data_IF_972007849896
#
_entry.id   IF_972007849896
#
_cell.length_a   1.000
_cell.length_b   1.000
_cell.length_c   1.000
_cell.angle_alpha   90.00
_cell.angle_beta   90.00
_cell.angle_gamma   90.00
#
_symmetry.space_group_name_H-M   'P 1'
#
loop_
_entity.id
_entity.type
_entity.pdbx_description
1 polymer ?
#
# COMPACT_ATOMS: atom_id res chain seq x y z
N UNK A 1 -14.19 -33.67 -16.80
CA UNK A 1 -14.01 -32.70 -15.95
C UNK A 1 -12.92 -31.76 -16.54
N UNK A 2 -11.53 -32.72 -16.46
CA UNK A 2 -10.30 -31.61 -17.69
C UNK A 2 -10.72 -30.92 -18.70
N UNK A 3 -11.35 -31.22 -19.44
CA UNK A 3 -12.02 -30.48 -20.73
C UNK A 3 -12.59 -29.24 -21.05
N UNK A 4 -13.08 -29.19 -19.56
CA UNK A 4 -14.42 -28.15 -18.94
C UNK A 4 -13.06 -26.83 -18.59
N UNK A 5 -12.00 -27.46 -17.58
CA UNK A 5 -10.98 -26.76 -16.96
C UNK A 5 -9.74 -26.19 -17.95
N UNK A 6 -9.38 -27.18 -18.98
CA UNK A 6 -8.99 -26.86 -20.50
C UNK A 6 -9.61 -25.28 -21.05
N UNK A 7 -10.51 -25.72 -21.32
CA UNK A 7 -11.40 -24.73 -21.84
C UNK A 7 -11.44 -23.30 -21.63
N UNK A 8 -11.67 -23.31 -20.46
CA UNK A 8 -11.48 -21.98 -19.33
C UNK A 8 -10.13 -21.37 -18.84
N UNK A 9 -9.29 -22.22 -18.73
CA UNK A 9 -7.97 -21.87 -19.15
C UNK A 9 -6.99 -21.51 -20.63
N UNK A 10 -7.80 -21.66 -21.43
CA UNK A 10 -7.46 -21.31 -22.75
C UNK A 10 -7.48 -20.13 -23.02
N UNK A 11 -8.48 -19.27 -22.33
CA UNK A 11 -9.10 -17.76 -21.86
C UNK A 11 -7.66 -16.91 -21.71
N UNK A 12 -6.82 -17.65 -20.86
CA UNK A 12 -5.90 -17.02 -20.17
C UNK A 12 -4.21 -17.45 -21.03
N UNK A 13 -3.92 -16.18 -21.92
CA UNK A 13 -2.95 -15.96 -22.77
C UNK A 13 -1.97 -15.75 -21.70
N UNK A 14 -0.10 -16.05 -21.69
CA UNK A 14 0.97 -16.15 -20.98
C UNK A 14 1.39 -14.58 -21.52
N UNK A 15 2.02 -13.68 -21.08
CA UNK A 15 2.38 -12.40 -21.00
C UNK A 15 3.82 -12.72 -20.85
N UNK A 16 4.11 -13.10 -19.18
CA UNK A 16 5.37 -13.13 -19.12
C UNK A 16 5.58 -13.90 -17.64
N UNK A 17 6.71 -14.88 -17.41
CA UNK A 17 6.62 -15.28 -16.23
C UNK A 17 7.35 -14.66 -14.91
N UNK A 18 6.74 -14.32 -14.38
CA UNK A 18 7.26 -13.59 -13.09
C UNK A 18 8.06 -14.20 -12.18
N UNK A 19 7.83 -15.50 -11.68
CA UNK A 19 8.59 -15.96 -10.79
C UNK A 19 8.20 -17.89 -10.46
N UNK A 20 9.27 -18.60 -10.65
CA UNK A 20 8.79 -19.95 -10.38
C UNK A 20 10.10 -20.26 -9.14
N UNK A 21 9.45 -20.82 -8.41
CA UNK A 21 9.83 -21.20 -6.72
C UNK A 21 9.70 -22.95 -6.82
N UNK A 22 10.58 -23.54 -5.93
CA UNK A 22 10.03 -25.05 -5.84
C UNK A 22 8.48 -25.10 -5.03
N UNK A 23 7.11 -24.02 -4.67
CA UNK A 23 6.61 -24.54 -4.26
C UNK A 23 5.49 -24.53 -5.15
N UNK A 24 5.69 -22.70 -6.23
CA UNK A 24 4.40 -22.27 -7.24
C UNK A 24 5.23 -21.89 -8.55
N UNK A 25 4.67 -21.47 -9.80
CA UNK A 25 5.04 -21.34 -10.44
C UNK A 25 4.08 -19.90 -10.61
N UNK A 26 4.75 -18.63 -11.04
CA UNK A 26 3.50 -17.51 -10.90
C UNK A 26 3.61 -16.93 -12.63
N UNK A 27 2.95 -16.47 -12.86
CA UNK A 27 2.55 -16.15 -14.82
C UNK A 27 1.88 -14.79 -14.55
N UNK A 28 2.44 -13.78 -15.47
CA UNK A 28 1.44 -13.02 -15.75
C UNK A 28 0.80 -12.98 -17.08
N UNK A 29 -0.47 -13.39 -16.93
CA UNK A 29 -1.55 -13.42 -17.61
C UNK A 29 -2.49 -12.58 -18.38
N UNK A 30 -3.15 -12.47 -19.55
CA UNK A 30 -3.89 -11.95 -19.81
C UNK A 30 -5.60 -12.48 -20.73
N UNK A 31 -6.41 -12.55 -19.97
CA UNK A 31 -7.72 -12.52 -20.68
C UNK A 31 -8.31 -12.08 -21.75
N UNK A 32 -8.46 -13.22 -22.94
CA UNK A 32 -8.92 -12.60 -24.22
C UNK A 32 -10.29 -12.25 -24.21
N UNK A 33 -11.13 -12.64 -23.50
CA UNK A 33 -12.69 -12.35 -23.32
C UNK A 33 -12.71 -11.05 -23.20
N UNK A 34 -12.38 -10.00 -22.31
CA UNK A 34 -12.31 -9.23 -20.80
C UNK A 34 -10.98 -8.16 -21.21
N UNK A 35 -9.81 -8.42 -22.05
CA UNK A 35 -8.66 -8.07 -22.06
C UNK A 35 -7.88 -7.38 -21.00
N UNK A 36 -8.00 -7.89 -20.20
CA UNK A 36 -7.29 -7.58 -18.66
C UNK A 36 -6.53 -8.64 -18.23
N UNK A 37 -5.88 -7.85 -17.46
CA UNK A 37 -4.55 -8.80 -16.69
C UNK A 37 -4.66 -9.21 -15.34
N UNK A 38 -4.44 -10.31 -15.28
CA UNK A 38 -4.02 -11.37 -13.85
C UNK A 38 -3.00 -12.13 -13.65
N UNK A 39 -2.79 -12.52 -12.48
CA UNK A 39 -1.91 -13.73 -12.13
C UNK A 39 -2.13 -14.74 -12.05
N UNK A 40 -1.78 -16.02 -12.73
CA UNK A 40 -1.49 -17.50 -12.96
C UNK A 40 -0.79 -18.11 -11.94
N UNK A 41 -1.27 -18.84 -10.90
CA UNK A 41 -0.51 -19.53 -10.44
C UNK A 41 -0.82 -21.02 -10.33
N UNK A 42 -0.01 -21.64 -10.40
CA UNK A 42 0.65 -23.42 -10.47
C UNK A 42 0.93 -23.36 -9.17
N UNK A 43 0.15 -24.23 -8.23
CA UNK A 43 0.56 -24.61 -6.44
C UNK A 43 0.57 -26.12 -6.85
N UNK A 44 1.71 -26.71 -5.91
CA UNK A 44 1.86 -27.98 -5.40
C UNK A 44 1.37 -27.76 -4.07
N UNK A 45 1.14 -29.21 -3.31
CA UNK A 45 0.85 -29.27 -1.84
C UNK A 45 0.01 -28.34 -1.42
N UNK A 46 -1.30 -28.28 -1.96
CA UNK A 46 -2.06 -26.86 -1.58
C UNK A 46 -2.93 -27.19 -0.70
N UNK A 47 -3.87 -26.44 0.20
CA UNK A 47 -5.26 -26.50 1.24
C UNK A 47 -6.11 -25.81 0.16
N UNK A 48 -7.09 -26.90 -0.75
CA UNK A 48 -8.14 -26.17 -1.25
C UNK A 48 -9.00 -25.44 -0.86
N UNK A 49 -9.36 -25.88 0.61
CA UNK A 49 -10.33 -25.42 1.23
C UNK A 49 -9.99 -24.05 1.87
N UNK A 50 -8.08 -23.41 2.11
CA UNK A 50 -8.06 -22.04 2.26
C UNK A 50 -7.87 -21.21 0.97
N UNK A 51 -8.47 -21.73 -0.21
CA UNK A 51 -8.43 -20.79 -1.34
C UNK A 51 -9.64 -20.66 -1.65
N UNK A 52 -10.69 -21.69 -1.31
CA UNK A 52 -12.09 -21.48 -1.13
C UNK A 52 -12.61 -20.78 -0.20
N UNK A 53 -11.99 -20.55 0.49
CA UNK A 53 -12.41 -19.38 2.12
C UNK A 53 -11.71 -17.96 1.45
N UNK A 54 -10.53 -18.28 0.62
CA UNK A 54 -9.79 -17.28 0.32
C UNK A 54 -10.84 -16.24 -1.02
N UNK A 55 -10.99 -17.36 -1.46
CA UNK A 55 -11.90 -16.70 -2.75
C UNK A 55 -13.35 -15.75 -2.85
N UNK A 56 -14.05 -16.05 -0.78
CA UNK A 56 -14.95 -15.64 -0.63
C UNK A 56 -14.80 -14.74 0.26
N UNK A 57 -13.86 -13.84 0.22
CA UNK A 57 -13.42 -12.72 1.27
C UNK A 57 -13.59 -11.49 0.47
N UNK A 58 -13.83 -10.52 0.79
CA UNK A 58 -13.89 -9.08 -0.01
C UNK A 58 -13.18 -8.10 1.25
N UNK A 59 -12.15 -8.01 0.70
CA UNK A 59 -11.07 -7.07 0.90
C UNK A 59 -10.27 -6.14 -0.19
N UNK A 60 -10.12 -5.13 0.34
CA UNK A 60 -9.01 -4.62 -0.50
C UNK A 60 -7.64 -4.62 0.02
N UNK A 61 -7.28 -5.12 0.68
CA UNK A 61 -5.87 -5.71 0.98
C UNK A 61 -5.69 -7.02 1.12
N UNK A 62 -6.69 -7.65 0.32
CA UNK A 62 -5.81 -9.33 -0.29
C UNK A 62 -6.37 -9.45 -1.76
N UNK A 63 -5.62 -9.83 -2.73
CA UNK A 63 -5.80 -9.72 -3.95
C UNK A 63 -7.10 -10.58 -4.21
N UNK A 64 -8.06 -10.29 -5.11
CA UNK A 64 -9.27 -11.02 -5.09
C UNK A 64 -8.70 -12.40 -6.14
N UNK A 65 -9.18 -13.45 -5.70
CA UNK A 65 -9.24 -14.87 -6.76
C UNK A 65 -10.61 -14.50 -7.19
N UNK A 66 -10.38 -15.46 -8.54
CA UNK A 66 -11.96 -14.65 -9.42
C UNK A 66 -12.08 -16.27 -9.74
N UNK A 67 -11.14 -17.20 -10.06
CA UNK A 67 -10.90 -18.70 -10.65
C UNK A 67 -10.13 -19.90 -9.63
N UNK A 68 -10.26 -20.74 -9.59
CA UNK A 68 -9.42 -22.17 -9.27
C UNK A 68 -9.86 -23.23 -10.15
N UNK A 69 -8.75 -23.69 -10.54
CA UNK A 69 -8.81 -24.82 -11.18
C UNK A 69 -8.00 -25.99 -9.91
N UNK A 70 -8.69 -27.49 -10.70
CA UNK A 70 -8.01 -28.32 -10.16
C UNK A 70 -7.24 -29.43 -11.10
N UNK A 71 -6.20 -29.57 -11.41
CA UNK A 71 -5.99 -30.28 -12.57
C UNK A 71 -4.81 -31.09 -12.21
N UNK A 72 -4.39 -32.47 -12.26
CA UNK A 72 -3.50 -33.27 -12.46
C UNK A 72 -2.50 -32.99 -11.15
N UNK A 73 -3.41 -33.20 -9.68
CA UNK A 73 -2.64 -32.73 -8.51
C UNK A 73 -2.24 -31.07 -8.36
N UNK A 74 -2.20 -30.63 -9.35
CA UNK A 74 -1.92 -29.09 -9.01
C UNK A 74 -2.99 -28.10 -8.74
N UNK A 75 -3.13 -26.80 -8.52
CA UNK A 75 -4.04 -26.10 -8.46
C UNK A 75 -3.89 -24.51 -9.02
N UNK A 76 -4.86 -24.18 -9.82
CA UNK A 76 -4.35 -23.14 -10.64
C UNK A 76 -5.19 -22.64 -10.18
N UNK A 77 -4.60 -20.94 -9.66
CA UNK A 77 -5.16 -19.92 -9.26
C UNK A 77 -5.27 -18.86 -10.36
N UNK A 78 -6.48 -18.12 -10.60
CA UNK A 78 -6.60 -16.99 -11.13
C UNK A 78 -6.61 -15.89 -10.33
N UNK A 79 -5.62 -14.92 -9.94
CA UNK A 79 -5.96 -13.57 -9.27
C UNK A 79 -5.84 -12.62 -9.84
N UNK A 80 -6.49 -11.46 -9.04
CA UNK A 80 -5.63 -9.94 -8.98
C UNK A 80 -4.62 -9.63 -9.70
N UNK A 81 -4.20 -8.99 -10.49
CA UNK A 81 -2.68 -8.16 -10.73
C UNK A 81 -2.89 -6.65 -9.95
N UNK A 82 -1.65 -6.98 -9.45
CA UNK A 82 -1.08 -5.90 -8.12
C UNK A 82 -0.42 -4.95 -8.72
N UNK A 83 -0.78 -3.98 -9.44
CA UNK A 83 0.35 -2.60 -9.41
C UNK A 83 0.98 -2.01 -8.57
N UNK A 84 2.38 -2.14 -8.22
CA UNK A 84 2.60 -1.40 -7.34
C UNK A 84 4.28 -2.55 -7.11
N UNK A 85 5.14 -1.51 -6.12
CA UNK A 85 6.28 -2.32 -5.36
C UNK A 85 5.69 -3.47 -3.96
N UNK A 86 6.71 -4.53 -4.05
CA UNK A 86 6.96 -4.83 -2.76
C UNK A 86 7.78 -4.34 -1.85
N UNK A 87 7.25 -4.25 -0.02
CA UNK A 87 7.79 -3.81 0.04
C UNK A 87 9.33 -3.95 0.48
N UNK A 88 9.98 -5.52 0.05
CA UNK A 88 11.43 -5.61 -0.26
C UNK A 88 11.85 -4.59 -1.42
N UNK A 89 11.25 -4.09 -2.34
CA UNK A 89 11.76 -3.56 -3.34
C UNK A 89 12.21 -1.76 -2.97
N UNK A 90 10.73 -1.95 -1.81
CA UNK A 90 10.86 -0.47 -1.17
C UNK A 90 11.92 -0.05 -0.64
N UNK A 91 12.24 -1.16 0.60
CA UNK A 91 13.17 -1.36 1.21
C UNK A 91 14.92 -0.64 0.32
N UNK A 92 15.03 -1.83 -1.09
CA UNK A 92 16.46 -1.63 -1.64
C UNK A 92 16.32 -0.46 -2.04
N UNK A 93 15.37 -0.04 -2.24
CA UNK A 93 15.45 1.24 -2.54
C UNK A 93 15.72 2.74 -2.18
N UNK A 94 15.27 2.86 -0.93
CA UNK A 94 15.28 3.76 0.81
C UNK A 94 16.14 3.09 1.56
N UNK A 95 17.19 1.86 1.26
CA UNK A 95 17.56 1.70 2.95
C UNK A 95 16.75 1.50 3.70
N UNK A 96 16.21 2.28 4.81
CA UNK A 96 15.37 2.10 5.62
C UNK A 96 14.03 3.07 5.35
N UNK A 97 12.75 2.58 5.94
CA UNK A 97 11.62 2.87 6.03
C UNK A 97 11.61 4.28 7.38
N UNK A 98 10.69 4.90 7.05
CA UNK A 98 10.50 5.61 8.70
C UNK A 98 9.35 5.27 9.30
N UNK A 99 10.04 5.03 10.35
CA UNK A 99 8.97 4.82 11.54
C UNK A 99 7.23 4.53 11.49
N UNK A 100 6.81 5.97 11.28
CA UNK A 100 5.66 6.50 11.45
C UNK A 100 4.61 6.04 9.54
N UNK A 101 5.82 5.43 8.94
CA UNK A 101 5.01 5.31 7.84
C UNK A 101 5.15 3.18 7.34
N UNK A 102 6.11 2.87 8.59
CA UNK A 102 5.92 1.92 9.03
C UNK A 102 5.09 1.02 9.98
N UNK A 103 4.25 1.84 10.75
CA UNK A 103 3.06 2.01 11.56
C UNK A 103 1.86 2.23 10.26
N UNK A 104 1.73 2.83 9.52
CA UNK A 104 0.95 2.84 8.86
C UNK A 104 0.84 1.73 7.68
N UNK A 105 1.89 0.94 7.21
CA UNK A 105 1.80 -0.23 6.20
C UNK A 105 0.92 -1.29 7.72
N UNK A 106 1.58 -1.40 8.64
CA UNK A 106 1.50 -2.60 9.79
C UNK A 106 -0.59 -2.09 9.95
N UNK A 107 -0.72 -0.88 10.51
CA UNK A 107 -2.82 -0.80 10.66
C UNK A 107 -2.86 -1.41 9.52
N UNK A 108 -2.44 -1.31 8.16
CA UNK A 108 -3.35 -1.75 7.37
C UNK A 108 -2.85 -3.01 7.26
N UNK A 109 -2.27 -3.78 7.56
CA UNK A 109 -1.81 -5.14 7.24
C UNK A 109 -2.53 -6.02 8.68
N UNK A 110 -2.56 -5.47 9.53
CA UNK A 110 -3.67 -5.97 10.74
C UNK A 110 -5.05 -5.70 10.45
N UNK A 111 -5.43 -4.96 9.71
CA UNK A 111 -6.96 -5.01 9.10
C UNK A 111 -6.97 -6.16 7.82
N UNK A 112 -6.46 -6.43 7.40
CA UNK A 112 -6.18 -7.35 6.10
C UNK A 112 -5.83 -9.19 7.10
N UNK A 113 -4.53 -9.36 8.24
CA UNK A 113 -5.33 -10.34 8.84
C UNK A 113 -6.38 -10.57 9.92
N UNK A 114 -6.59 -9.99 10.48
CA UNK A 114 -8.15 -9.37 11.25
C UNK A 114 -9.24 -10.21 10.56
N UNK A 115 -9.21 -10.29 9.02
CA UNK A 115 -10.66 -10.42 8.46
C UNK A 115 -9.90 -11.75 8.10
N UNK A 116 -8.63 -12.57 8.30
CA UNK A 116 -7.98 -14.08 8.23
C UNK A 116 -8.39 -14.67 9.07
N UNK A 117 -7.98 -13.81 10.32
CA UNK A 117 -7.46 -14.47 11.75
C UNK A 117 -9.70 -14.74 12.10
N UNK A 118 -10.07 -13.98 11.96
CA UNK A 118 -12.17 -13.71 12.32
C UNK A 118 -12.38 -14.92 11.89
N UNK A 119 -12.26 -15.60 10.61
CA UNK A 119 -12.67 -16.51 9.84
C UNK A 119 -13.34 -17.88 10.92
N UNK A 120 -14.24 -18.64 10.49
CA UNK A 120 -14.52 -19.88 11.40
C UNK A 120 -14.16 -21.08 10.46
N UNK A 121 -13.09 -21.56 10.61
CA UNK A 121 -11.69 -21.58 11.03
C UNK A 121 -10.99 -20.49 10.76
N UNK A 122 -9.89 -20.34 11.50
CA UNK A 122 -9.36 -18.86 11.22
C UNK A 122 -8.32 -19.49 10.09
N UNK A 123 -7.90 -18.50 9.47
CA UNK A 123 -6.40 -18.82 8.19
C UNK A 123 -5.66 -17.97 8.92
N UNK A 124 -4.64 -18.58 9.24
CA UNK A 124 -3.31 -18.46 9.32
C UNK A 124 -2.10 -18.20 8.13
N UNK A 125 -2.17 -16.75 7.99
CA UNK A 125 -0.58 -16.83 6.57
C UNK A 125 0.58 -17.26 6.90
N UNK A 126 1.43 -17.48 7.94
CA UNK A 126 2.39 -18.04 8.54
C UNK A 126 4.35 -17.61 7.07
N UNK A 127 3.48 -16.84 6.13
CA UNK A 127 4.79 -16.52 5.92
C UNK A 127 4.66 -14.78 5.02
N UNK A 128 4.73 -13.83 6.42
CA UNK A 128 4.37 -12.62 6.59
C UNK A 128 6.20 -12.30 6.45
N UNK A 129 6.49 -11.34 5.66
CA UNK A 129 7.43 -11.06 4.72
C UNK A 129 7.55 -9.80 4.15
N UNK A 130 8.85 -8.98 3.86
CA UNK A 130 8.58 -7.68 2.69
C UNK A 130 8.35 -8.09 1.21
N UNK A 131 8.90 -9.42 0.65
CA UNK A 131 8.14 -9.33 -0.49
C UNK A 131 6.82 -10.28 -0.62
N UNK A 132 6.01 -10.27 0.39
CA UNK A 132 4.63 -11.07 0.11
C UNK A 132 3.73 -10.04 0.55
N UNK A 133 4.16 -8.27 0.36
CA UNK A 133 3.46 -7.21 0.79
C UNK A 133 3.75 -6.04 -0.35
N UNK A 134 2.82 -5.38 -0.79
CA UNK A 134 2.59 -5.21 -2.19
C UNK A 134 2.13 -4.03 -1.67
N UNK A 135 2.59 -2.61 -2.05
CA UNK A 135 1.91 -1.36 -1.64
C UNK A 135 1.70 -1.02 -3.72
N UNK A 136 0.38 -0.71 -4.06
CA UNK A 136 -0.27 -0.37 -5.30
C UNK A 136 0.49 1.08 -5.57
N UNK A 137 0.52 1.47 -6.56
CA UNK A 137 0.16 2.80 -6.62
C UNK A 137 -0.52 3.97 -6.42
N UNK A 138 -1.68 3.56 -6.00
CA UNK A 138 -3.18 4.04 -5.05
C UNK A 138 -2.57 4.25 -3.71
N UNK A 139 -1.05 3.75 -3.15
CA UNK A 139 -0.89 3.99 -1.47
C UNK A 139 -1.55 2.32 -0.69
N UNK A 140 -2.50 1.65 -1.67
CA UNK A 140 -3.28 0.77 -0.72
C UNK A 140 -2.31 -0.45 -0.75
N UNK A 141 -2.07 -0.91 0.66
CA UNK A 141 -0.96 -1.96 0.63
C UNK A 141 -2.06 -3.60 0.79
N UNK A 142 -1.24 -4.66 -0.22
CA UNK A 142 -2.10 -5.33 -0.76
C UNK A 142 -0.99 -6.77 0.13
N UNK A 143 -1.28 -7.86 0.66
CA UNK A 143 -0.90 -8.91 1.24
C UNK A 143 -1.00 -9.81 0.60
N UNK A 144 0.05 -10.73 -0.26
CA UNK A 144 -0.10 -11.56 -1.35
C UNK A 144 0.70 -13.21 -0.55
N UNK A 145 0.55 -13.91 -1.45
CA UNK A 145 1.05 -15.16 -1.41
C UNK A 145 0.84 -16.16 -0.06
N UNK A 146 -0.69 -16.96 -0.68
CA UNK A 146 -0.69 -17.88 0.51
C UNK A 146 -0.25 -19.18 0.92
N UNK A 147 0.46 -19.31 0.18
CA UNK A 147 1.10 -20.90 -0.81
C UNK A 147 1.54 -21.72 0.68
N UNK A 148 1.51 -21.17 1.74
CA UNK A 148 1.63 -21.54 3.00
C UNK A 148 0.67 -21.76 3.92
N UNK A 149 -0.27 -20.75 3.53
CA UNK A 149 -1.51 -20.89 5.06
C UNK A 149 -2.02 -21.92 5.07
N UNK A 150 -2.64 -21.65 6.38
CA UNK A 150 -3.17 -22.98 6.51
C UNK A 150 -4.13 -22.77 7.66
N UNK A 151 -5.21 -23.72 7.50
CA UNK A 151 -6.92 -23.65 8.74
C UNK A 151 -6.74 -23.91 9.08
N UNK A 152 -6.41 -22.81 10.90
CA UNK A 152 -6.41 -23.44 12.20
C UNK A 152 -7.26 -24.78 12.38
N UNK A 153 -6.73 -25.80 13.13
CA UNK A 153 -7.53 -26.58 13.74
C UNK A 153 -7.28 -27.32 15.02
N UNK A 154 -8.34 -26.82 15.85
CA UNK A 154 -8.27 -27.26 17.54
C UNK A 154 -7.56 -28.05 17.83
N UNK A 155 -7.70 -29.59 17.15
CA UNK A 155 -7.41 -30.98 17.47
C UNK A 155 -5.92 -30.99 17.24
N UNK A 156 -5.29 -30.55 16.35
CA UNK A 156 -4.35 -30.24 15.36
C UNK A 156 -3.08 -30.05 16.74
N UNK A 157 -2.03 -31.35 16.87
CA UNK A 157 -1.01 -30.92 18.52
C UNK A 157 0.21 -30.53 17.80
N UNK A 158 0.47 -30.42 16.37
CA UNK A 158 1.86 -30.54 16.08
C UNK A 158 1.45 -30.21 14.58
N UNK A 159 2.46 -29.17 14.14
CA UNK A 159 3.11 -28.63 12.48
C UNK A 159 3.43 -29.84 11.59
N UNK A 160 3.06 -30.28 10.32
CA UNK A 160 3.58 -31.38 9.93
C UNK A 160 4.69 -30.80 9.14
N UNK A 161 5.52 -29.46 8.99
CA UNK A 161 6.57 -29.28 8.04
C UNK A 161 6.52 -27.49 8.35
N UNK A 162 8.04 -27.75 8.40
CA UNK A 162 8.15 -26.05 8.61
C UNK A 162 8.59 -25.54 7.54
N UNK A 163 7.33 -24.79 7.43
CA UNK A 163 7.06 -24.00 6.25
C UNK A 163 7.29 -22.53 6.54
N UNK A 164 7.57 -21.78 5.66
CA UNK A 164 7.88 -20.10 5.35
C UNK A 164 9.18 -19.55 5.70
N UNK A 165 9.62 -18.16 5.58
CA UNK A 165 10.88 -17.85 5.28
C UNK A 165 11.82 -17.47 7.03
N UNK A 166 12.52 -18.14 6.48
CA UNK A 166 13.83 -18.29 7.53
C UNK A 166 14.24 -17.10 7.84
N UNK A 167 14.13 -16.73 8.95
CA UNK A 167 14.17 -15.66 9.83
C UNK A 167 13.28 -14.37 10.13
N UNK A 168 11.61 -15.02 9.61
CA UNK A 168 10.16 -14.93 9.90
C UNK A 168 9.78 -15.64 10.60
N UNK A 169 9.74 -16.61 10.57
CA UNK A 169 9.28 -18.27 11.29
C UNK A 169 9.57 -17.72 13.00
N UNK A 170 8.04 -18.05 13.31
CA UNK A 170 7.76 -17.92 14.86
C UNK A 170 8.76 -19.21 15.56
N UNK A 171 9.29 -19.26 16.65
CA UNK A 171 9.77 -20.10 17.58
C UNK A 171 9.01 -21.18 17.69
N UNK A 172 7.87 -21.28 17.79
CA UNK A 172 7.06 -22.51 17.88
C UNK A 172 7.31 -23.34 16.72
N UNK A 173 7.69 -22.93 15.36
CA UNK A 173 7.46 -23.59 14.56
C UNK A 173 8.34 -24.34 14.23
N UNK A 174 9.79 -24.06 15.04
CA UNK A 174 10.76 -24.80 14.85
C UNK A 174 11.06 -25.99 15.46
N UNK A 175 9.75 -25.87 16.60
CA UNK A 175 9.81 -26.90 17.72
C UNK A 175 8.72 -28.16 17.41
N UNK A 176 7.97 -27.82 15.72
CA UNK A 176 6.83 -28.12 14.98
C UNK A 176 6.31 -28.58 16.42
N UNK A 177 5.72 -27.31 17.29
CA UNK A 177 4.50 -26.73 17.47
C UNK A 177 3.50 -26.04 17.50
N UNK A 178 2.25 -26.26 17.63
CA UNK A 178 1.13 -25.67 16.69
C UNK A 178 1.23 -24.69 16.59
N UNK A 179 1.13 -23.77 15.35
CA UNK A 179 1.09 -22.67 15.09
C UNK A 179 -0.60 -21.83 15.16
N UNK A 180 -0.45 -20.87 15.34
CA UNK A 180 -2.29 -19.79 15.42
C UNK A 180 -1.90 -18.78 15.27
N UNK A 181 -2.94 -17.74 15.33
CA UNK A 181 -2.92 -16.29 14.91
C UNK A 181 -1.70 -15.83 15.09
N UNK A 182 -0.97 -16.15 16.09
CA UNK A 182 -0.37 -15.19 17.09
C UNK A 182 1.11 -15.81 16.38
N UNK A 183 1.39 -16.76 15.65
CA UNK A 183 2.33 -16.87 15.03
C UNK A 183 2.59 -15.61 13.59
N UNK A 184 2.06 -15.08 13.12
CA UNK A 184 1.54 -13.81 12.18
C UNK A 184 2.04 -13.06 13.13
N UNK A 185 1.44 -12.44 14.10
CA UNK A 185 2.20 -11.53 15.00
C UNK A 185 3.33 -11.47 15.35
N UNK A 186 4.12 -12.89 15.42
CA UNK A 186 5.31 -12.66 15.30
C UNK A 186 6.39 -12.11 14.60
N UNK A 187 5.67 -12.74 12.92
CA UNK A 187 6.39 -12.08 11.37
C UNK A 187 6.22 -10.43 11.61
N UNK A 188 4.87 -9.98 12.21
CA UNK A 188 5.14 -8.82 11.77
C UNK A 188 6.19 -8.22 12.80
N UNK A 189 6.25 -8.01 13.88
CA UNK A 189 6.84 -8.07 14.54
C UNK A 189 8.41 -8.07 13.94
N UNK A 190 8.85 -9.09 13.67
CA UNK A 190 10.24 -9.25 12.72
C UNK A 190 10.38 -7.66 11.49
N UNK A 191 9.34 -7.36 10.71
CA UNK A 191 8.94 -6.92 9.42
C UNK A 191 9.05 -5.81 10.06
N UNK A 192 8.83 -5.04 11.20
CA UNK A 192 8.50 -3.69 12.06
C UNK A 192 10.18 -3.72 11.75
N UNK A 193 10.94 -4.39 12.62
CA UNK A 193 12.51 -3.97 12.46
C UNK A 193 13.18 -4.15 11.52
N UNK A 194 13.12 -4.90 10.66
CA UNK A 194 13.68 -5.37 9.21
C UNK A 194 13.86 -3.99 8.48
N UNK A 195 12.25 -3.56 7.81
CA UNK A 195 11.86 -2.43 7.44
C UNK A 195 12.46 -0.70 8.06
N UNK A 196 12.69 -1.35 9.66
CA UNK A 196 12.92 0.51 10.13
C UNK A 196 14.90 0.44 10.61
N UNK A 197 15.06 -0.93 10.57
CA UNK A 197 16.61 -0.50 10.67
C UNK A 197 17.54 -1.78 9.84
N UNK A 198 16.95 -2.50 9.27
CA UNK A 198 17.40 -3.02 8.11
C UNK A 198 18.06 -4.64 8.65
N UNK A 199 17.82 -4.75 9.93
CA UNK A 199 18.32 -6.51 10.98
C UNK A 199 17.05 -6.70 11.59
N UNK A 200 17.56 -8.38 12.00
CA UNK A 200 16.36 -8.97 12.83
C UNK A 200 17.00 -8.45 14.50
N UNK A 201 15.83 -8.65 15.03
CA UNK A 201 15.58 -8.20 16.78
C UNK A 201 16.63 -8.87 17.41
N UNK A 202 17.21 -9.96 16.89
CA UNK A 202 18.06 -11.45 17.62
C UNK A 202 19.38 -10.32 17.63
N UNK A 203 19.59 -9.77 15.99
CA UNK A 203 21.37 -8.74 16.18
C UNK A 203 21.23 -7.90 16.71
N UNK A 204 20.43 -6.83 16.39
CA UNK A 204 20.19 -5.24 16.82
C UNK A 204 18.94 -5.11 17.13
N UNK A 205 19.16 -4.05 18.61
CA UNK A 205 17.62 -4.01 19.44
C UNK A 205 17.53 -2.50 18.61
N UNK A 206 16.23 -2.54 18.16
CA UNK A 206 15.30 -1.14 17.79
C UNK A 206 15.87 -0.03 18.76
N UNK A 207 16.18 1.18 18.21
CA UNK A 207 16.43 2.05 18.92
C UNK A 207 15.02 3.44 19.20
N UNK A 208 14.20 3.19 17.87
CA UNK A 208 13.26 3.37 17.94
C UNK A 208 11.83 3.66 18.67
N UNK A 209 11.11 4.29 18.32
CA UNK A 209 9.69 4.30 18.95
C UNK A 209 8.96 3.23 19.04
N UNK A 210 9.13 2.42 17.93
CA UNK A 210 8.06 0.89 17.49
C UNK A 210 8.51 -0.26 18.26
N UNK A 211 10.07 0.01 19.32
CA UNK A 211 11.03 -1.02 19.96
C UNK A 211 10.05 -1.56 21.17
N UNK A 212 9.06 -1.13 22.16
CA UNK A 212 8.47 -1.90 22.77
C UNK A 212 7.12 -2.77 21.93
N UNK A 213 6.71 -2.47 21.08
CA UNK A 213 5.74 -3.61 20.18
C UNK A 213 6.64 -4.67 19.80
N UNK A 214 8.01 -4.04 18.87
CA UNK A 214 8.44 -4.88 18.63
C UNK A 214 9.14 -6.28 19.50
N UNK A 215 9.14 -5.97 20.85
CA UNK A 215 9.53 -6.30 21.83
C UNK A 215 8.27 -7.68 21.88
N UNK A 216 7.16 -7.23 22.32
CA UNK A 216 6.24 -7.28 22.55
C UNK A 216 5.27 -8.98 21.61
N UNK A 217 5.73 -8.38 19.86
CA UNK A 217 5.15 -9.00 19.33
C UNK A 217 6.54 -10.39 19.08
N UNK A 218 7.88 -10.04 19.47
CA UNK A 218 8.42 -11.08 19.01
C UNK A 218 9.12 -11.84 20.12
N UNK A 219 8.28 -11.59 21.58
CA UNK A 219 8.44 -12.55 22.78
C UNK A 219 8.21 -14.52 22.15
N UNK A 220 9.37 -14.55 23.06
CA UNK A 220 9.10 -16.52 22.49
C UNK A 220 8.63 -17.29 23.10
N UNK A 221 7.85 -16.58 23.80
CA UNK A 221 5.86 -16.98 24.40
C UNK A 221 5.03 -16.78 23.59
N UNK A 222 4.05 -17.34 23.04
CA UNK A 222 3.27 -16.78 22.57
C UNK A 222 2.37 -15.89 23.30
N UNK A 223 1.93 -16.70 24.57
CA UNK A 223 1.00 -16.44 26.05
C UNK A 223 1.18 -15.14 26.17
N UNK A 224 2.80 -14.46 25.46
CA UNK A 224 3.48 -13.01 25.77
C UNK A 224 3.09 -12.19 24.76
N UNK A 225 2.42 -12.89 24.09
CA UNK A 225 2.34 -11.81 22.60
C UNK A 225 1.31 -11.31 23.04
N UNK A 226 0.86 -10.40 21.82
CA UNK A 226 -0.69 -9.50 21.46
C UNK A 226 -1.41 -11.45 20.99
N UNK A 227 -2.51 -11.32 21.83
CA UNK A 227 -3.57 -12.30 21.70
C UNK A 227 -4.29 -12.15 20.40
N UNK A 228 -4.43 -11.01 19.49
CA UNK A 228 -4.88 -10.72 18.82
C UNK A 228 -4.15 -9.96 17.84
N UNK A 229 -4.03 -9.61 16.39
CA UNK A 229 -3.63 -8.59 15.86
C UNK A 229 -4.50 -7.48 15.79
N UNK A 230 -5.80 -7.51 16.09
CA UNK A 230 -6.62 -6.10 16.74
C UNK A 230 -5.93 -5.01 17.39
N UNK A 231 -5.78 -6.47 18.88
CA UNK A 231 -4.73 -5.67 20.01
C UNK A 231 -3.46 -5.07 19.62
N UNK A 232 -3.07 -5.37 18.80
CA UNK A 232 -1.76 -4.79 18.13
C UNK A 232 -1.80 -3.99 16.97
N UNK A 233 -2.92 -3.64 16.33
CA UNK A 233 -3.78 -2.77 15.34
C UNK A 233 -3.75 -1.20 16.37
N UNK A 234 -4.31 -1.80 17.52
CA UNK A 234 -4.87 -0.19 18.67
C UNK A 234 -3.56 0.26 19.00
N UNK A 235 -2.57 -1.02 19.53
CA UNK A 235 -0.98 -0.47 19.91
C UNK A 235 -0.45 0.17 19.38
N UNK A 236 -0.57 -0.01 17.66
CA UNK A 236 0.43 1.08 16.49
C UNK A 236 -0.06 2.17 16.47
N UNK A 237 -1.64 2.25 16.28
CA UNK A 237 -2.62 3.52 16.33
C UNK A 237 -2.38 4.37 17.50
N UNK A 238 -2.33 3.83 18.75
CA UNK A 238 -2.10 4.69 19.46
C UNK A 238 -0.53 5.63 19.70
N UNK A 239 0.67 4.63 19.25
CA UNK A 239 1.55 4.94 19.19
C UNK A 239 1.54 6.16 17.72
N UNK A 240 0.98 5.93 16.71
CA UNK A 240 1.01 7.15 16.00
C UNK A 240 0.51 8.35 16.29
N UNK A 241 -0.99 8.34 16.87
CA UNK A 241 -1.51 9.46 17.83
C UNK A 241 -0.15 10.27 18.21
N UNK A 242 0.04 9.79 19.44
CA UNK A 242 1.33 9.95 20.66
C UNK A 242 1.93 11.16 19.76
N UNK A 243 2.62 10.26 18.51
CA UNK A 243 4.09 11.22 17.72
C UNK A 243 3.41 12.25 17.23
N UNK A 244 2.47 12.18 16.45
CA UNK A 244 1.53 13.56 16.19
C UNK A 244 1.16 14.41 17.03
N UNK A 245 0.23 14.49 17.95
CA UNK A 245 0.49 15.26 19.17
C UNK A 245 1.87 15.62 19.97
N UNK A 246 2.56 15.17 19.99
CA UNK A 246 3.79 15.36 20.13
C UNK A 246 4.48 16.54 19.39
N UNK A 247 4.56 16.02 18.39
CA UNK A 247 5.04 17.52 16.79
C UNK A 247 4.09 18.55 16.88
N UNK A 248 2.79 18.21 17.12
CA UNK A 248 1.95 19.38 17.07
C UNK A 248 2.52 20.28 18.29
N UNK A 249 2.53 19.52 19.86
CA UNK A 249 2.28 20.07 20.66
C UNK A 249 4.16 20.91 21.25
N UNK A 250 5.29 20.53 20.29
CA UNK A 250 6.36 20.93 19.84
C UNK A 250 6.83 21.40 18.95
N UNK A 251 5.75 21.99 17.85
CA UNK A 251 5.36 22.83 17.37
C UNK A 251 4.48 23.96 17.83
N UNK A 252 3.74 23.62 18.81
CA UNK A 252 3.33 25.09 20.07
C UNK A 252 4.15 25.92 20.83
N UNK A 253 5.45 24.55 21.16
CA UNK A 253 6.16 25.20 21.80
C UNK A 253 7.29 26.38 20.93
N UNK A 254 7.58 25.26 20.03
CA UNK A 254 8.19 26.01 18.89
C UNK A 254 7.94 27.83 18.73
N UNK A 255 6.48 27.99 19.07
CA UNK A 255 5.51 29.11 18.34
C UNK A 255 5.80 29.61 19.61
N UNK A 256 5.28 29.23 20.87
CA UNK A 256 5.78 30.18 21.60
C UNK A 256 6.48 30.49 22.41
N UNK A 257 7.76 30.33 21.94
CA UNK A 257 9.02 30.37 21.85
C UNK A 257 9.03 31.89 21.03
N UNK A 258 8.86 31.70 19.80
CA UNK A 258 8.81 32.68 18.95
C UNK A 258 7.61 33.81 19.32
N UNK A 259 6.69 33.45 19.95
CA UNK A 259 5.52 34.57 20.37
C UNK A 259 5.96 35.50 21.70
N UNK A 260 7.18 35.17 22.07
CA UNK A 260 7.61 36.10 23.30
C UNK A 260 8.24 37.65 22.88
N UNK A 261 7.68 37.48 21.26
CA UNK A 261 8.11 39.36 20.63
C UNK A 261 6.84 39.75 20.19
N UNK A 262 6.14 39.91 20.19
CA UNK A 262 4.68 40.76 20.57
C UNK A 262 3.47 40.81 21.32
N UNK A 263 2.55 41.82 21.33
CA UNK A 263 1.69 42.08 22.39
C UNK A 263 0.33 41.32 21.77
N UNK A 264 -0.05 40.82 23.01
CA UNK A 264 -1.87 39.91 22.71
C UNK A 264 -3.00 40.89 22.81
N UNK A 265 -3.29 41.26 21.64
CA UNK A 265 -4.78 41.13 22.00
C UNK A 265 -6.11 40.36 21.75
N UNK A 266 -7.03 40.04 22.55
CA UNK A 266 -8.03 38.80 22.24
C UNK A 266 -8.85 39.21 21.28
N UNK A 267 -9.42 37.80 21.21
CA UNK A 267 -10.53 37.93 20.45
C UNK A 267 -11.71 36.21 21.07
N UNK A 268 -12.87 36.30 21.41
CA UNK A 268 -13.47 35.14 22.24
C UNK A 268 -13.73 33.74 21.77
N UNK A 269 -13.94 32.98 21.85
CA UNK A 269 -15.34 31.81 21.47
C UNK A 269 -16.47 32.12 21.08
N UNK A 270 -17.06 31.03 20.30
CA UNK A 270 -18.36 30.73 20.18
C UNK A 270 -18.12 29.28 19.70
N UNK A 271 -19.00 28.16 20.52
CA UNK A 271 -19.69 26.90 20.36
C UNK A 271 -20.58 27.34 19.43
N UNK A 272 -20.73 25.81 18.50
CA UNK A 272 -21.78 24.92 18.41
C UNK A 272 -22.56 24.30 17.34
N UNK A 273 -22.82 23.21 17.93
CA UNK A 273 -23.80 22.05 16.82
C UNK A 273 -23.52 21.03 15.83
N UNK A 274 -23.07 19.99 16.18
CA UNK A 274 -24.05 18.89 16.26
C UNK A 274 -25.28 18.24 15.28
N UNK A 275 -24.39 17.28 14.24
CA UNK A 275 -25.13 16.18 13.81
C UNK A 275 -26.36 16.31 12.69
N UNK A 276 -26.27 15.37 11.65
CA UNK A 276 -27.12 14.66 11.37
C UNK A 276 -26.95 13.25 10.90
N UNK A 277 -27.29 11.99 10.86
CA UNK A 277 -27.24 11.06 9.95
C UNK A 277 -27.74 10.59 8.76
N UNK A 278 -27.26 9.63 7.83
CA UNK A 278 -27.66 8.53 6.44
C UNK A 278 -27.67 8.70 5.39
N UNK A 279 -27.51 7.85 4.83
CA UNK A 279 -27.83 7.43 3.77
C UNK A 279 -26.78 7.74 2.07
N UNK A 280 -26.27 6.24 1.08
CA UNK A 280 -26.34 6.28 0.29
C UNK A 280 -25.36 7.02 -0.52
N UNK A 281 -23.99 5.76 -1.14
CA UNK A 281 -23.25 6.27 -1.88
C UNK A 281 -21.83 7.54 -2.02
N UNK A 282 -20.80 7.44 -1.43
CA UNK A 282 -20.05 8.01 -1.13
C UNK A 282 -19.57 8.69 -2.62
N UNK A 283 -19.86 9.98 -2.40
CA UNK A 283 -19.22 10.87 -3.59
C UNK A 283 -17.69 11.54 -3.09
N UNK A 284 -17.04 11.38 -4.01
CA UNK A 284 -15.85 12.14 -4.38
C UNK A 284 -15.69 13.17 -3.21
N UNK A 285 -14.75 12.82 -2.01
CA UNK A 285 -14.82 13.73 -1.21
C UNK A 285 -14.58 15.24 -1.71
N UNK A 286 -14.84 16.66 -1.89
CA UNK A 286 -14.67 17.79 -2.20
C UNK A 286 -13.27 18.10 -1.07
N UNK A 287 -13.18 18.12 -0.29
CA UNK A 287 -11.92 18.12 0.40
C UNK A 287 -10.79 17.47 -0.12
N UNK A 288 -10.69 16.29 -0.89
CA UNK A 288 -9.52 15.42 -1.63
C UNK A 288 -9.10 15.91 -2.88
N UNK A 289 -10.45 16.82 -3.80
CA UNK A 289 -10.20 17.12 -4.98
C UNK A 289 -9.04 18.25 -5.32
N UNK A 290 -8.50 18.93 -4.09
CA UNK A 290 -7.55 19.85 -4.11
C UNK A 290 -5.88 19.42 -4.23
N UNK A 291 -6.48 18.29 -3.37
CA UNK A 291 -4.59 17.70 -3.57
C UNK A 291 -4.38 16.85 -4.77
N UNK A 292 -5.28 16.93 -5.80
CA UNK A 292 -5.01 16.51 -7.68
C UNK A 292 -4.67 17.93 -7.87
N UNK A 293 -4.19 19.41 -7.43
CA UNK A 293 -3.78 20.29 -8.26
C UNK A 293 -2.43 20.48 -7.77
N UNK A 294 -1.56 20.82 -8.50
CA UNK A 294 -0.17 21.24 -8.28
C UNK A 294 -0.12 22.52 -7.29
N UNK A 295 0.77 22.22 -6.55
CA UNK A 295 0.80 23.48 -5.60
C UNK A 295 -0.07 23.39 -4.44
N UNK A 296 -1.32 22.37 -4.21
CA UNK A 296 -1.91 22.07 -3.11
C UNK A 296 -1.01 20.41 -2.46
N UNK A 297 -0.41 19.74 -3.24
CA UNK A 297 -0.32 18.52 -2.81
C UNK A 297 0.60 18.17 -2.05
N UNK A 298 1.46 19.47 -1.37
CA UNK A 298 2.52 19.13 -0.37
C UNK A 298 1.90 19.86 0.80
N UNK A 299 0.86 20.28 1.51
CA UNK A 299 0.44 20.99 1.98
C UNK A 299 1.13 22.28 2.76
N UNK A 300 2.09 22.30 2.06
CA UNK A 300 3.01 23.37 2.55
C UNK A 300 2.41 25.21 2.49
N UNK A 301 2.27 25.88 3.60
CA UNK A 301 1.28 27.12 3.08
C UNK A 301 1.53 27.78 2.15
N UNK A 302 3.33 27.89 2.34
CA UNK A 302 3.71 29.25 0.84
C UNK A 302 3.41 28.77 -0.15
N UNK A 303 3.67 27.35 -0.65
CA UNK A 303 3.46 26.83 -2.29
C UNK A 303 1.84 26.60 -2.11
N UNK A 304 0.64 26.58 -1.30
CA UNK A 304 -0.73 26.99 -1.53
C UNK A 304 -0.89 28.23 -2.02
N UNK A 305 -0.42 29.17 -1.14
CA UNK A 305 -0.52 30.73 -1.46
C UNK A 305 0.29 30.85 -2.53
N UNK A 306 1.00 30.54 -3.29
CA UNK A 306 1.54 30.78 -4.84
C UNK A 306 0.59 30.14 -5.56
N UNK A 307 0.33 28.93 -5.61
CA UNK A 307 -0.50 28.30 -6.37
C UNK A 307 -1.91 28.82 -6.40
N UNK A 308 -2.34 29.52 -5.69
CA UNK A 308 -3.65 30.32 -5.33
C UNK A 308 -3.56 31.25 -6.49
N UNK A 309 -2.77 31.84 -5.85
CA UNK A 309 -2.20 33.38 -6.86
C UNK A 309 -1.82 33.18 -8.27
N UNK A 310 -1.47 32.13 -8.77
CA UNK A 310 -1.09 31.43 -10.06
C UNK A 310 -2.61 31.01 -10.16
N UNK A 311 -2.91 30.27 -10.14
CA UNK A 311 -4.71 30.21 -10.57
C UNK A 311 -5.94 31.31 -10.71
N UNK A 312 -5.79 31.83 -10.02
CA UNK A 312 -6.34 33.23 -9.58
C UNK A 312 -5.85 34.01 -11.23
N UNK A 313 -4.78 34.23 -12.01
CA UNK A 313 -4.26 34.75 -12.68
C UNK A 313 -4.66 33.93 -13.76
N UNK A 314 -4.51 32.53 -13.95
CA UNK A 314 -4.94 32.23 -14.84
C UNK A 314 -6.51 32.38 -15.24
N UNK A 315 -7.20 32.20 -14.03
CA UNK A 315 -8.39 32.40 -14.14
C UNK A 315 -9.27 33.23 -14.46
N UNK A 316 -8.64 34.61 -14.47
CA UNK A 316 -8.99 35.70 -14.73
C UNK A 316 -8.84 35.56 -15.94
N UNK A 317 -7.33 35.51 -16.45
CA UNK A 317 -6.93 35.26 -17.95
C UNK A 317 -7.71 35.04 -18.63
N UNK A 318 -9.11 33.44 -18.25
CA UNK A 318 -9.78 32.81 -19.28
C UNK A 318 -10.91 33.89 -19.92
N UNK A 319 -11.27 34.92 -19.28
CA UNK A 319 -12.46 35.76 -19.72
C UNK A 319 -11.66 37.07 -20.49
N UNK A 320 -10.27 37.32 -20.58
CA UNK A 320 -10.20 38.37 -21.22
C UNK A 320 -9.23 37.90 -22.60
N UNK A 321 -8.34 36.30 -22.26
CA UNK A 321 -7.55 35.94 -23.63
C UNK A 321 -7.72 34.38 -22.97
N UNK A 322 -8.82 33.35 -23.31
CA UNK A 322 -8.91 32.44 -23.00
C UNK A 322 -8.25 31.19 -23.46
N UNK A 323 -7.44 31.51 -24.60
CA UNK A 323 -6.48 30.68 -25.49
C UNK A 323 -5.34 30.69 -25.19
N UNK A 324 -4.77 31.71 -24.70
CA UNK A 324 -3.33 32.12 -23.73
C UNK A 324 -3.46 31.26 -22.59
N UNK A 325 -4.62 31.41 -21.80
CA UNK A 325 -4.43 30.80 -20.12
C UNK A 325 -4.79 29.47 -20.07
N UNK A 326 -5.26 28.91 -21.62
CA UNK A 326 -5.52 27.22 -22.03
C UNK A 326 -3.56 27.11 -22.14
N UNK A 327 -3.24 28.11 -22.86
CA UNK A 327 -1.74 27.64 -22.99
C UNK A 327 -1.24 26.96 -21.31
N UNK A 328 -1.27 28.21 -20.71
CA UNK A 328 -0.21 28.51 -19.48
C UNK A 328 -0.87 27.44 -18.56
N UNK A 329 -1.91 26.94 -18.83
CA UNK A 329 -2.62 25.77 -17.87
C UNK A 329 -1.85 24.64 -18.48
N UNK A 330 -1.64 24.16 -19.49
CA UNK A 330 -1.10 22.68 -20.14
C UNK A 330 0.32 23.26 -20.04
N UNK A 331 1.08 24.31 -20.29
CA UNK A 331 2.80 24.34 -19.80
C UNK A 331 3.17 24.38 -18.23
N UNK A 332 1.67 24.58 -17.42
CA UNK A 332 1.91 24.77 -15.59
C UNK A 332 1.38 22.62 -15.50
N UNK A 333 0.45 22.04 -16.15
CA UNK A 333 0.48 20.49 -16.03
C UNK A 333 1.51 19.76 -16.21
N UNK A 334 2.15 20.32 -17.65
CA UNK A 334 3.35 19.74 -18.78
C UNK A 334 4.80 19.35 -17.00
N UNK A 335 4.71 20.35 -16.24
CA UNK A 335 5.94 20.77 -15.39
C UNK A 335 5.94 20.47 -13.99
N UNK A 336 4.55 19.98 -13.58
CA UNK A 336 4.53 19.67 -12.39
C UNK A 336 3.86 18.94 -12.30
N UNK A 337 3.80 17.48 -13.50
CA UNK A 337 3.13 16.42 -13.43
C UNK A 337 1.66 16.40 -12.62
N UNK A 338 0.73 17.15 -13.39
CA UNK A 338 -0.37 16.91 -12.89
C UNK A 338 -1.12 15.85 -13.75
N UNK A 339 -1.71 15.24 -12.81
CA UNK A 339 -2.78 13.89 -13.35
C UNK A 339 -1.67 12.91 -13.93
N UNK A 340 -0.51 12.84 -13.28
CA UNK A 340 0.62 12.05 -13.56
C UNK A 340 0.81 12.04 -15.42
N UNK A 341 0.76 13.10 -15.53
CA UNK A 341 1.58 13.67 -17.49
C UNK A 341 3.01 13.17 -18.06
N UNK A 342 3.56 13.26 -16.50
CA UNK A 342 5.04 12.84 -16.81
C UNK A 342 4.78 10.88 -17.21
N UNK A 343 4.60 10.67 -16.70
CA UNK A 343 4.01 9.01 -16.69
C UNK A 343 3.59 8.72 -18.11
N UNK A 344 2.91 9.50 -18.99
CA UNK A 344 1.61 9.49 -19.85
C UNK A 344 2.41 10.03 -21.02
N UNK A 345 3.56 10.70 -21.27
CA UNK A 345 4.78 10.93 -22.20
C UNK A 345 6.05 10.60 -22.75
N UNK A 346 5.66 9.87 -23.51
CA UNK A 346 7.00 8.64 -24.12
C UNK A 346 8.46 9.63 -23.95
N UNK A 347 8.70 11.14 -24.22
CA UNK A 347 9.97 11.43 -24.45
C UNK A 347 10.36 11.85 -23.14
N UNK A 348 8.84 12.38 -22.01
CA UNK A 348 9.18 12.98 -20.37
C UNK A 348 9.57 11.41 -19.68
N UNK A 349 9.01 10.05 -19.71
CA UNK A 349 9.20 9.04 -18.99
C UNK A 349 10.57 8.34 -19.16
N UNK A 350 10.99 8.91 -20.59
CA UNK A 350 12.35 7.90 -20.80
C UNK A 350 13.38 7.83 -19.85
N UNK A 351 14.47 7.26 -19.62
CA UNK A 351 15.42 6.94 -18.50
C UNK A 351 16.11 7.99 -18.71
N UNK A 352 16.83 7.99 -19.88
CA UNK A 352 18.18 8.92 -20.34
C UNK A 352 17.87 10.53 -20.37
N UNK A 353 18.72 11.29 -19.92
CA UNK A 353 18.35 12.63 -19.49
C UNK A 353 18.41 13.16 -20.17
N UNK A 354 19.18 13.10 -21.76
CA UNK A 354 18.88 13.87 -22.98
C UNK A 354 17.64 13.67 -23.52
N UNK A 355 16.65 12.71 -23.36
CA UNK A 355 15.61 12.74 -24.42
C UNK A 355 14.65 13.10 -23.87
N UNK A 356 14.93 13.26 -21.70
CA UNK A 356 13.84 13.49 -20.97
C UNK A 356 13.87 15.08 -21.49
N UNK A 357 15.13 16.17 -21.35
CA UNK A 357 15.15 17.30 -21.86
C UNK A 357 14.65 17.82 -23.06
N UNK A 358 14.92 16.32 -24.05
CA UNK A 358 14.26 17.06 -25.32
C UNK A 358 12.89 16.87 -25.95
N UNK A 359 12.41 15.80 -24.47
CA UNK A 359 10.82 15.49 -24.37
C UNK A 359 10.27 16.84 -23.73
N UNK A 360 10.69 17.80 -22.69
CA UNK A 360 10.41 19.06 -22.04
C UNK A 360 10.39 20.05 -23.06
N UNK A 361 11.00 20.28 -24.36
CA UNK A 361 11.55 21.14 -25.37
C UNK A 361 10.51 20.59 -26.44
N UNK A 362 10.49 19.73 -26.76
CA UNK A 362 9.49 19.44 -27.57
C UNK A 362 7.98 19.85 -27.51
N UNK A 363 7.09 18.91 -26.46
CA UNK A 363 6.20 19.21 -25.92
C UNK A 363 5.93 21.01 -25.60
N UNK A 364 6.81 21.48 -24.72
CA UNK A 364 6.57 22.82 -24.74
C UNK A 364 6.39 23.30 -26.61
N UNK A 365 7.04 23.32 -27.03
CA UNK A 365 7.33 23.83 -28.36
C UNK A 365 5.51 23.15 -29.00
N UNK A 366 4.89 22.46 -29.06
CA UNK A 366 3.98 21.70 -29.51
C UNK A 366 2.60 22.52 -28.65
N UNK A 367 2.70 22.87 -27.17
CA UNK A 367 1.63 23.86 -26.90
C UNK A 367 1.94 24.95 -27.11
N UNK A 368 2.95 25.97 -27.61
CA UNK A 368 3.10 27.23 -27.46
C UNK A 368 3.00 27.48 -29.27
N UNK A 369 3.19 26.44 -29.94
CA UNK A 369 2.96 26.63 -31.69
C UNK A 369 1.81 26.36 -31.67
N UNK A 370 1.01 25.02 -31.39
CA UNK A 370 0.22 24.25 -31.92
C UNK A 370 -1.39 25.02 -31.29
N UNK A 371 -1.13 25.90 -30.45
CA UNK A 371 -2.33 26.42 -29.85
C UNK A 371 -1.88 28.43 -30.27
N UNK A 372 -0.85 28.69 -30.26
CA UNK A 372 -0.19 29.93 -30.77
C UNK A 372 -0.78 30.08 -32.37
N UNK A 373 -1.07 29.05 -33.33
CA UNK A 373 -1.80 28.90 -34.92
C UNK A 373 -2.95 29.60 -34.97
N UNK A 374 -3.73 29.28 -33.76
CA UNK A 374 -5.26 29.42 -33.11
C UNK A 374 -5.42 31.18 -32.74
N UNK A 375 -4.55 31.54 -32.56
CA UNK A 375 -4.47 33.05 -31.65
C UNK A 375 -4.37 34.10 -33.16
N UNK A 376 -4.03 33.81 -34.18
CA UNK A 376 -4.05 34.50 -35.45
C UNK A 376 -5.25 35.11 -36.10
#
# INVERSE_FOLDING_TARGET
MDDFCENELSKYVTLTQLNITHKSKVYLVKNTLDNKIYIKKHVENYNLNVYKMLKSIESYNIPRIYDLFEIDNELIIIEEFINGLTLEEIKEKSYLIDEKKVALYMITLCGALEKLHNLNPPIIHRDIKPSNIIINNDGILKLIDFDVSKIFKEYSKKDTALLGTKGYISPELYCFNRTDIRSDIYSIGILINVLTIGAYPQDIENPGILNPIIKKCTNLSPENRYQTVSELKKDLENIFEEVDESKKSLSLEKNKKEMFKKPIINYDLTEDNKALASTNASPIKLSEIYKIIPGFRTETPWKTIIAILWYMFVISGLFIKPLLSIMFLLFTSLYTNFLNLKEKLPLIKNENISVKIFGYFFYSFIIFFGLGAFLK
#
